data_IF_399368924858
#
_entry.id   IF_399368924858
#
_cell.length_a   1.000
_cell.length_b   1.000
_cell.length_c   1.000
_cell.angle_alpha   90.00
_cell.angle_beta   90.00
_cell.angle_gamma   90.00
#
_symmetry.space_group_name_H-M   'P 1'
#
loop_
_entity.id
_entity.type
_entity.pdbx_description
1 polymer ?
#
# COMPACT_ATOMS: atom_id res chain seq x y z
N UNK A 1 1.47 -23.01 -28.16
CA UNK A 1 -0.09 -23.67 -27.55
C UNK A 1 -1.11 -22.88 -27.79
N UNK A 2 -1.63 -22.96 -28.77
CA UNK A 2 -3.12 -22.09 -29.40
C UNK A 2 -3.54 -21.93 -28.01
N UNK A 3 -3.37 -20.30 -27.50
CA UNK A 3 -4.62 -20.42 -26.39
C UNK A 3 -6.10 -20.65 -27.09
N UNK A 4 -7.10 -21.01 -26.36
CA UNK A 4 -8.44 -21.62 -27.01
C UNK A 4 -9.37 -20.87 -26.72
N UNK A 5 -8.79 -19.10 -26.15
CA UNK A 5 -10.29 -18.04 -25.99
C UNK A 5 -8.56 -16.74 -25.80
N UNK A 6 -9.34 -15.69 -26.28
CA UNK A 6 -8.73 -14.23 -26.35
C UNK A 6 -8.91 -14.14 -24.53
N UNK A 7 -7.78 -13.57 -24.03
CA UNK A 7 -8.09 -13.11 -22.51
C UNK A 7 -7.59 -11.33 -22.76
N UNK A 8 -7.68 -10.62 -22.30
CA UNK A 8 -7.99 -9.00 -22.38
C UNK A 8 -7.66 -8.47 -21.32
N UNK A 9 -7.23 -7.40 -21.29
CA UNK A 9 -6.57 -6.57 -20.17
C UNK A 9 -7.11 -5.10 -20.09
N UNK A 10 -7.31 -4.41 -19.28
CA UNK A 10 -7.65 -2.81 -19.02
C UNK A 10 -6.99 -2.22 -18.15
N UNK A 11 -6.06 -1.03 -18.82
CA UNK A 11 -5.09 -0.06 -17.59
C UNK A 11 -6.17 0.63 -17.04
N UNK A 12 -6.16 0.34 -15.43
CA UNK A 12 -6.95 0.93 -14.77
C UNK A 12 -6.97 2.79 -14.42
N UNK A 13 -7.19 3.59 -15.52
CA UNK A 13 -6.84 4.79 -15.69
C UNK A 13 -7.81 5.97 -14.73
N UNK A 14 -7.68 6.72 -14.40
CA UNK A 14 -8.70 8.26 -14.16
C UNK A 14 -9.86 8.68 -14.94
N UNK A 15 -9.22 8.54 -16.08
CA UNK A 15 -9.95 8.81 -17.12
C UNK A 15 -11.14 8.13 -17.80
N UNK A 16 -11.25 7.26 -17.13
CA UNK A 16 -12.20 6.04 -17.61
C UNK A 16 -12.81 5.57 -16.40
N UNK A 17 -13.48 5.99 -15.67
CA UNK A 17 -13.66 5.65 -14.56
C UNK A 17 -14.88 4.64 -14.32
N UNK A 18 -14.77 3.01 -13.72
CA UNK A 18 -14.77 1.89 -13.54
C UNK A 18 -16.69 1.84 -13.71
N UNK A 19 -17.31 2.58 -12.81
CA UNK A 19 -18.60 2.50 -12.61
C UNK A 19 -19.34 3.08 -13.87
N UNK A 20 -18.95 3.76 -14.97
CA UNK A 20 -19.23 3.76 -16.41
C UNK A 20 -19.61 2.70 -17.14
N UNK A 21 -18.50 1.85 -17.51
CA UNK A 21 -18.02 1.04 -18.58
C UNK A 21 -18.12 -0.34 -17.85
N UNK A 22 -17.85 -0.61 -16.56
CA UNK A 22 -17.71 -2.17 -16.12
C UNK A 22 -19.27 -3.16 -16.12
N UNK A 23 -20.22 -1.69 -16.08
CA UNK A 23 -21.30 -2.82 -15.68
C UNK A 23 -21.95 -3.28 -17.05
N UNK A 24 -21.45 -2.62 -18.47
CA UNK A 24 -21.94 -2.70 -19.76
C UNK A 24 -20.50 -4.14 -20.30
N UNK A 25 -19.47 -4.17 -19.63
CA UNK A 25 -18.56 -5.34 -19.89
C UNK A 25 -19.14 -6.33 -19.39
N UNK A 26 -19.73 -6.28 -17.72
CA UNK A 26 -20.27 -7.72 -17.71
C UNK A 26 -21.32 -8.08 -18.15
N UNK A 27 -22.12 -7.13 -18.98
CA UNK A 27 -23.18 -7.99 -20.33
C UNK A 27 -22.76 -8.18 -21.07
N UNK A 28 -21.35 -8.19 -21.25
CA UNK A 28 -21.58 -8.72 -23.32
C UNK A 28 -21.70 -7.37 -24.23
N UNK A 29 -21.76 -6.12 -23.79
CA UNK A 29 -22.30 -5.23 -24.76
C UNK A 29 -21.69 -4.51 -25.78
N UNK A 30 -20.02 -5.01 -25.20
CA UNK A 30 -18.83 -4.37 -26.36
C UNK A 30 -18.86 -5.70 -27.57
N UNK A 31 -17.96 -5.19 -28.49
CA UNK A 31 -18.14 -5.77 -29.29
C UNK A 31 -16.63 -6.99 -29.21
N UNK A 32 -16.05 -7.46 -28.29
CA UNK A 32 -14.67 -8.30 -27.94
C UNK A 32 -14.93 -9.21 -28.36
N UNK A 33 -14.04 -10.28 -29.40
CA UNK A 33 -14.43 -11.65 -29.63
C UNK A 33 -14.49 -12.78 -28.40
N UNK A 34 -15.30 -13.12 -28.57
CA UNK A 34 -15.57 -14.13 -27.72
C UNK A 34 -16.60 -13.63 -26.15
N UNK A 35 -16.64 -12.41 -25.89
CA UNK A 35 -17.29 -11.90 -24.89
C UNK A 35 -18.54 -11.26 -25.32
N UNK A 36 -18.70 -10.56 -26.52
CA UNK A 36 -19.96 -10.42 -26.89
C UNK A 36 -21.63 -11.38 -26.77
N UNK A 37 -22.43 -10.45 -26.12
CA UNK A 37 -23.42 -11.33 -25.48
C UNK A 37 -23.06 -11.99 -24.53
N UNK A 38 -22.52 -12.93 -23.95
CA UNK A 38 -21.79 -12.94 -22.84
C UNK A 38 -22.09 -12.16 -21.25
N UNK A 39 -22.34 -13.26 -20.28
CA UNK A 39 -22.41 -12.71 -18.79
C UNK A 39 -20.76 -13.32 -18.29
N UNK A 40 -20.69 -12.02 -17.84
CA UNK A 40 -19.33 -11.88 -16.67
C UNK A 40 -19.80 -11.96 -15.63
N UNK A 41 -18.51 -12.66 -14.41
CA UNK A 41 -18.56 -12.30 -13.33
C UNK A 41 -17.44 -11.32 -12.61
N UNK A 42 -17.92 -10.70 -11.74
CA UNK A 42 -16.66 -9.79 -11.20
C UNK A 42 -15.93 -10.18 -10.10
N UNK A 43 -14.94 -10.40 -10.03
CA UNK A 43 -13.55 -10.73 -8.65
C UNK A 43 -12.93 -9.37 -8.43
N UNK A 44 -12.98 -8.64 -7.02
CA UNK A 44 -12.64 -7.68 -6.45
C UNK A 44 -12.80 -7.91 -5.18
N UNK A 45 -12.23 -6.85 -4.52
CA UNK A 45 -12.53 -6.41 -3.11
C UNK A 45 -13.27 -5.99 -2.69
N UNK A 46 -13.98 -5.06 -3.50
CA UNK A 46 -15.23 -4.72 -3.39
C UNK A 46 -16.30 -5.52 -3.25
N UNK A 47 -16.35 -6.92 -4.24
CA UNK A 47 -17.38 -8.13 -4.07
C UNK A 47 -16.90 -8.62 -2.87
N UNK A 48 -15.67 -8.72 -2.75
CA UNK A 48 -15.38 -9.39 -1.17
C UNK A 48 -15.61 -9.15 -0.20
N UNK A 49 -15.62 -7.49 0.34
CA UNK A 49 -16.20 -6.76 1.36
C UNK A 49 -18.05 -6.55 1.23
N UNK A 50 -17.95 -6.43 0.42
CA UNK A 50 -20.27 -6.52 0.50
C UNK A 50 -20.42 -8.27 1.06
N UNK A 51 -19.44 -9.70 0.60
CA UNK A 51 -19.90 -10.45 1.22
C UNK A 51 -19.56 -10.87 2.66
N UNK A 52 -18.49 -9.77 3.16
CA UNK A 52 -17.66 -9.92 4.63
C UNK A 52 -19.00 -9.14 5.51
N UNK A 53 -19.44 -8.00 4.66
CA UNK A 53 -20.58 -6.90 5.31
C UNK A 53 -21.92 -8.15 5.70
N UNK A 54 -22.02 -8.67 4.42
CA UNK A 54 -23.70 -9.70 4.83
C UNK A 54 -23.24 -10.78 5.96
N UNK A 55 -22.28 -11.43 5.98
CA UNK A 55 -21.92 -12.04 6.86
C UNK A 55 -22.01 -11.91 8.64
N UNK A 56 -21.29 -10.60 8.07
CA UNK A 56 -21.32 -9.49 9.62
C UNK A 56 -23.19 -9.47 10.38
N UNK A 57 -23.76 -8.39 9.14
CA UNK A 57 -25.11 -7.86 9.61
C UNK A 57 -25.89 -8.78 9.41
N UNK A 58 -26.22 -10.45 8.68
CA UNK A 58 -27.01 -11.52 8.21
C UNK A 58 -26.61 -12.21 8.35
N UNK A 59 -25.43 -12.53 9.27
CA UNK A 59 -25.34 -14.10 9.47
C UNK A 59 -25.38 -14.84 7.80
N UNK A 60 -25.17 -14.45 6.96
CA UNK A 60 -24.98 -15.05 5.36
C UNK A 60 -23.28 -15.67 5.26
N UNK A 61 -23.73 -17.09 5.52
CA UNK A 61 -22.00 -17.44 5.45
C UNK A 61 -22.22 -18.47 3.60
N UNK A 62 -22.95 -17.37 3.09
CA UNK A 62 -22.69 -18.39 1.13
C UNK A 62 -21.49 -18.31 1.07
N UNK A 63 -20.30 -17.59 0.99
CA UNK A 63 -19.11 -17.74 0.51
C UNK A 63 -18.14 -18.89 1.21
N UNK A 64 -18.81 -18.85 2.74
CA UNK A 64 -17.69 -19.90 3.62
C UNK A 64 -18.82 -21.33 3.82
N UNK A 65 -19.52 -21.30 3.18
CA UNK A 65 -21.05 -22.37 3.07
C UNK A 65 -20.35 -24.10 3.08
N UNK A 66 -19.49 -23.87 2.56
CA UNK A 66 -17.85 -25.31 2.16
C UNK A 66 -16.96 -25.69 3.81
N UNK A 67 -16.62 -24.63 4.24
CA UNK A 67 -15.26 -24.23 4.99
C UNK A 67 -15.82 -24.47 6.46
N UNK A 68 -16.93 -24.45 6.89
CA UNK A 68 -17.64 -24.16 8.21
C UNK A 68 -16.69 -23.50 9.20
N UNK A 69 -16.22 -22.16 8.49
CA UNK A 69 -15.51 -21.08 9.02
C UNK A 69 -16.03 -19.82 8.61
N UNK A 70 -15.61 -19.16 9.93
CA UNK A 70 -16.58 -17.34 9.11
C UNK A 70 -15.30 -16.89 8.51
N UNK A 71 -15.68 -16.26 7.41
CA UNK A 71 -14.68 -15.53 6.41
C UNK A 71 -13.81 -14.93 6.76
N UNK A 72 -14.27 -13.75 7.90
CA UNK A 72 -13.50 -12.72 8.83
C UNK A 72 -12.09 -13.82 9.28
N UNK A 73 -12.43 -14.96 9.70
CA UNK A 73 -11.22 -15.82 10.38
C UNK A 73 -10.02 -16.45 9.45
N UNK A 74 -10.83 -16.14 8.08
CA UNK A 74 -9.80 -16.84 7.06
C UNK A 74 -8.50 -15.52 6.89
N UNK A 75 -7.66 -15.60 6.50
CA UNK A 75 -6.66 -14.98 6.10
C UNK A 75 -6.86 -14.11 4.50
N UNK A 76 -6.08 -13.10 4.54
CA UNK A 76 -6.89 -12.81 2.87
C UNK A 76 -6.51 -13.02 1.62
N UNK A 77 -5.38 -14.10 1.84
CA UNK A 77 -5.12 -14.95 0.29
C UNK A 77 -6.33 -16.12 0.66
N UNK A 78 -6.69 -16.77 1.66
CA UNK A 78 -7.95 -17.59 2.34
C UNK A 78 -9.22 -17.08 1.58
N UNK A 79 -9.75 -16.14 1.70
CA UNK A 79 -10.76 -15.00 1.47
C UNK A 79 -11.03 -15.20 -0.14
N UNK A 80 -9.76 -14.47 -0.78
CA UNK A 80 -9.90 -14.48 -2.09
C UNK A 80 -10.28 -15.73 -2.65
N UNK A 81 -9.46 -16.79 -2.68
CA UNK A 81 -9.47 -18.22 -2.65
C UNK A 81 -10.98 -18.79 -2.74
N UNK A 82 -11.51 -18.43 -1.66
CA UNK A 82 -13.07 -18.67 -0.86
C UNK A 82 -14.26 -17.92 -2.19
N UNK A 83 -13.66 -16.44 -2.36
CA UNK A 83 -14.56 -15.78 -3.44
C UNK A 83 -14.15 -16.50 -5.00
N UNK A 84 -13.30 -16.56 -5.48
CA UNK A 84 -12.86 -17.03 -6.66
C UNK A 84 -13.32 -18.42 -7.06
N UNK A 85 -13.36 -19.51 -6.42
CA UNK A 85 -14.20 -20.66 -6.45
C UNK A 85 -15.75 -20.74 -5.96
N UNK A 86 -16.66 -19.50 -5.49
CA UNK A 86 -17.88 -19.33 -5.12
C UNK A 86 -18.76 -18.42 -6.71
N UNK A 87 -17.54 -17.50 -6.89
CA UNK A 87 -18.00 -17.01 -8.60
C UNK A 87 -17.99 -18.12 -9.62
N UNK A 88 -17.04 -18.93 -9.14
CA UNK A 88 -16.96 -19.97 -10.88
C UNK A 88 -17.79 -20.98 -10.36
N UNK A 89 -18.70 -20.86 -9.50
CA UNK A 89 -19.81 -21.67 -9.56
C UNK A 89 -21.11 -21.15 -10.52
N UNK A 90 -21.42 -19.79 -10.22
CA UNK A 90 -22.40 -19.24 -10.76
C UNK A 90 -22.40 -19.34 -12.49
N UNK A 91 -21.68 -20.31 -13.00
CA UNK A 91 -22.29 -20.55 -14.37
C UNK A 91 -22.20 -19.44 -15.39
N UNK A 92 -20.88 -18.46 -14.94
CA UNK A 92 -20.69 -17.87 -15.74
C UNK A 92 -19.66 -17.62 -17.34
N UNK A 93 -20.00 -16.80 -18.14
CA UNK A 93 -19.25 -17.28 -19.45
C UNK A 93 -17.68 -16.61 -19.30
N UNK A 94 -17.34 -15.57 -18.90
CA UNK A 94 -16.44 -15.22 -18.50
C UNK A 94 -15.79 -14.53 -17.37
N UNK A 95 -14.73 -14.48 -16.78
CA UNK A 95 -14.44 -13.81 -15.40
C UNK A 95 -13.71 -12.23 -15.80
N UNK A 96 -14.22 -11.36 -14.86
CA UNK A 96 -13.22 -9.85 -14.96
C UNK A 96 -12.62 -9.79 -13.27
N UNK A 97 -11.09 -9.57 -13.67
CA UNK A 97 -10.25 -9.89 -12.83
C UNK A 97 -9.99 -8.32 -11.84
N UNK A 98 -10.86 -7.91 -11.27
CA UNK A 98 -10.37 -6.21 -10.28
C UNK A 98 -8.84 -6.12 -9.45
N UNK A 99 -7.94 -5.95 -9.95
CA UNK A 99 -6.33 -5.94 -9.12
C UNK A 99 -6.19 -7.10 -8.07
N UNK A 100 -6.59 -8.02 -8.70
CA UNK A 100 -6.39 -9.42 -7.92
C UNK A 100 -5.90 -9.63 -6.88
N UNK A 101 -4.61 -8.70 -6.98
CA UNK A 101 -3.50 -9.34 -6.44
C UNK A 101 -3.26 -8.31 -4.93
N UNK A 102 -4.05 -7.47 -4.84
CA UNK A 102 -3.80 -5.98 -4.11
C UNK A 102 -4.16 -6.50 -2.52
N UNK A 103 -3.25 -6.16 -1.64
CA UNK A 103 -3.31 -6.94 0.01
C UNK A 103 -3.00 -8.38 -0.13
N UNK A 104 -2.68 -9.12 -1.51
CA UNK A 104 -1.79 -10.19 -1.19
C UNK A 104 -0.03 -10.23 -1.30
N UNK A 105 0.77 -10.72 -0.11
CA UNK A 105 2.07 -11.10 -0.04
C UNK A 105 2.40 -12.07 -1.80
N UNK A 106 3.47 -11.98 -1.91
CA UNK A 106 4.25 -12.41 -3.12
C UNK A 106 4.00 -13.51 -3.17
N UNK A 107 3.87 -14.92 -2.19
CA UNK A 107 3.96 -15.76 -2.00
C UNK A 107 1.98 -16.58 -2.85
N UNK A 108 1.62 -15.54 -2.12
CA UNK A 108 0.03 -15.48 -2.19
C UNK A 108 -0.20 -15.37 -3.77
N UNK A 109 0.43 -13.89 -4.01
CA UNK A 109 0.44 -13.52 -5.52
C UNK A 109 0.74 -14.96 -6.06
N UNK A 110 1.67 -15.40 -6.29
CA UNK A 110 1.98 -16.63 -7.21
C UNK A 110 1.46 -17.79 -7.38
N UNK A 111 0.47 -18.18 -6.02
CA UNK A 111 -0.34 -18.98 -6.19
C UNK A 111 -1.66 -18.80 -6.42
N UNK A 112 -2.11 -17.25 -6.40
CA UNK A 112 -3.26 -17.16 -7.21
C UNK A 112 -3.23 -16.89 -8.90
N UNK A 113 -1.76 -16.45 -9.39
CA UNK A 113 -1.21 -16.48 -10.82
C UNK A 113 -1.61 -17.45 -11.41
N UNK A 114 -0.80 -18.75 -10.83
CA UNK A 114 -1.19 -19.70 -11.27
C UNK A 114 -2.56 -20.44 -11.47
N UNK A 115 -3.46 -20.53 -10.37
CA UNK A 115 -4.65 -20.71 -10.32
C UNK A 115 -5.83 -19.89 -11.82
N UNK A 116 -5.26 -18.43 -11.71
CA UNK A 116 -5.80 -17.78 -12.97
C UNK A 116 -5.08 -18.11 -14.26
N UNK A 117 -4.05 -18.54 -14.55
CA UNK A 117 -3.06 -18.98 -15.01
C UNK A 117 -3.88 -20.78 -15.78
N UNK A 118 -4.74 -21.28 -15.31
CA UNK A 118 -5.19 -22.52 -15.11
C UNK A 118 -6.74 -22.45 -15.90
N UNK A 119 -7.15 -21.61 -15.09
CA UNK A 119 -8.33 -21.05 -15.17
C UNK A 119 -8.95 -20.77 -16.87
N UNK A 120 -7.78 -19.70 -17.48
CA UNK A 120 -7.39 -19.13 -18.94
C UNK A 120 -7.74 -20.00 -19.71
N UNK A 121 -7.21 -21.95 -19.40
CA UNK A 121 -7.74 -22.49 -20.64
C UNK A 121 -9.19 -23.04 -20.53
N UNK A 122 -9.88 -22.30 -19.28
CA UNK A 122 -11.56 -22.92 -20.14
C UNK A 122 -12.10 -21.75 -19.87
N UNK A 123 -12.16 -20.39 -19.57
CA UNK A 123 -12.55 -19.74 -19.17
C UNK A 123 -11.75 -18.07 -19.83
N UNK A 124 -12.77 -16.94 -20.84
CA UNK A 124 -12.10 -16.23 -20.96
C UNK A 124 -11.66 -15.21 -19.69
N UNK A 125 -10.79 -14.72 -19.70
CA UNK A 125 -10.45 -13.50 -18.86
C UNK A 125 -10.12 -12.45 -19.38
N UNK A 126 -10.77 -11.30 -18.43
CA UNK A 126 -10.48 -9.31 -18.48
C UNK A 126 -10.01 -9.33 -17.22
N UNK A 127 -9.04 -8.79 -17.41
CA UNK A 127 -7.81 -8.53 -16.10
C UNK A 127 -8.03 -7.06 -16.01
N UNK A 128 -7.84 -6.11 -15.23
CA UNK A 128 -7.98 -4.77 -14.89
C UNK A 128 -6.86 -4.17 -14.09
N UNK A 129 -5.79 -3.78 -14.16
CA UNK A 129 -4.37 -3.86 -13.50
C UNK A 129 -4.33 -1.99 -13.45
N UNK A 130 -3.46 -1.91 -12.38
CA UNK A 130 -2.97 -0.92 -12.17
C UNK A 130 -1.21 -0.84 -12.30
N UNK A 131 -0.84 -2.15 -12.24
CA UNK A 131 0.72 -2.42 -12.29
C UNK A 131 0.54 -3.35 -13.84
N UNK A 132 1.44 -2.78 -14.55
CA UNK A 132 2.30 -3.88 -15.18
C UNK A 132 2.71 -5.12 -14.61
N UNK A 133 3.76 -4.84 -13.66
CA UNK A 133 4.27 -6.44 -13.50
C UNK A 133 3.08 -7.73 -12.38
N UNK A 134 1.69 -6.81 -12.71
CA UNK A 134 0.95 -7.74 -12.43
C UNK A 134 -0.22 -8.48 -13.24
N UNK A 135 0.34 -8.13 -14.55
CA UNK A 135 -0.49 -8.67 -15.51
C UNK A 135 -0.29 -10.17 -15.70
N UNK A 136 -1.05 -11.09 -16.42
CA UNK A 136 -1.05 -12.32 -16.51
C UNK A 136 -0.24 -12.71 -17.80
N UNK A 137 0.64 -13.79 -17.76
CA UNK A 137 1.33 -14.32 -19.18
C UNK A 137 0.04 -14.61 -20.43
N UNK A 138 -0.86 -14.81 -20.13
CA UNK A 138 -1.74 -15.04 -21.00
C UNK A 138 -2.64 -14.48 -21.84
N UNK A 139 -2.71 -12.94 -21.61
CA UNK A 139 -3.00 -11.59 -22.02
C UNK A 139 -2.82 -11.47 -23.28
N UNK A 140 -3.95 -11.61 -24.14
CA UNK A 140 -3.55 -11.73 -25.86
C UNK A 140 -3.94 -10.02 -26.41
N UNK A 141 -4.54 -9.23 -25.81
CA UNK A 141 -4.56 -7.50 -25.73
C UNK A 141 -5.49 -6.86 -25.05
N UNK A 142 -4.94 -5.58 -24.88
CA UNK A 142 -5.41 -4.22 -24.57
C UNK A 142 -6.63 -3.78 -24.50
N UNK A 143 -7.94 -3.30 -24.19
CA UNK A 143 -8.89 -2.87 -24.39
C UNK A 143 -8.29 -1.28 -23.77
N UNK A 144 -8.43 0.09 -24.65
CA UNK A 144 -8.36 1.00 -24.05
C UNK A 144 -9.84 1.85 -24.39
N UNK A 145 -10.08 2.80 -23.27
CA UNK A 145 -11.17 3.80 -23.39
C UNK A 145 -10.63 5.12 -23.59
N UNK A 146 -11.49 6.01 -23.97
CA UNK A 146 -11.65 7.55 -24.30
C UNK A 146 -12.77 7.76 -24.06
N UNK A 147 -12.79 8.96 -22.91
CA UNK A 147 -14.26 9.35 -22.57
C UNK A 147 -15.55 8.48 -22.02
N UNK A 148 -15.29 6.95 -21.34
CA UNK A 148 -16.11 6.10 -21.24
C UNK A 148 -16.71 5.33 -22.41
N UNK A 149 -16.24 5.42 -23.58
CA UNK A 149 -16.20 4.86 -24.32
C UNK A 149 -14.94 3.88 -24.98
N UNK A 150 -15.46 2.80 -25.09
CA UNK A 150 -14.58 1.39 -26.53
C UNK A 150 -14.40 2.46 -27.17
N UNK A 151 -12.66 2.37 -27.20
CA UNK A 151 -11.65 3.18 -28.32
C UNK A 151 -10.86 1.92 -29.37
N UNK A 152 -10.20 0.89 -28.80
CA UNK A 152 -9.50 0.24 -29.15
C UNK A 152 -9.32 -1.12 -28.95
N UNK A 153 -9.32 -2.25 -29.68
CA UNK A 153 -8.38 -3.45 -28.79
C UNK A 153 -6.98 -3.67 -29.83
N UNK A 154 -6.56 -3.74 -28.70
CA UNK A 154 -4.52 -3.26 -29.17
C UNK A 154 -3.64 -4.93 -28.97
N UNK A 155 -3.43 -5.44 -29.63
CA UNK A 155 -2.54 -6.71 -29.23
C UNK A 155 -1.83 -6.24 -28.41
N UNK A 156 -1.63 -6.96 -27.32
CA UNK A 156 -0.44 -6.99 -26.07
C UNK A 156 1.31 -6.80 -26.32
N UNK A 157 1.47 -7.18 -27.51
CA UNK A 157 2.49 -6.98 -28.66
C UNK A 157 2.69 -5.38 -29.14
N UNK A 158 2.34 -4.77 -29.12
CA UNK A 158 1.96 -3.65 -30.39
C UNK A 158 1.46 -2.48 -28.69
N UNK A 159 1.31 -2.88 -27.24
CA UNK A 159 0.77 -1.97 -26.32
C UNK A 159 2.14 -1.42 -26.09
N UNK A 160 2.17 0.18 -26.05
CA UNK A 160 3.47 0.26 -25.46
C UNK A 160 3.03 0.91 -23.93
N UNK A 161 3.36 0.21 -23.03
CA UNK A 161 3.44 0.70 -21.42
C UNK A 161 4.06 1.97 -21.42
N UNK A 162 3.61 2.89 -20.79
CA UNK A 162 4.29 4.02 -20.48
C UNK A 162 5.10 3.79 -19.39
N UNK A 163 6.39 4.34 -19.73
CA UNK A 163 7.34 4.35 -18.72
C UNK A 163 7.48 5.89 -17.69
N UNK A 164 7.34 6.14 -16.62
CA UNK A 164 7.28 7.70 -16.19
C UNK A 164 8.60 8.08 -15.59
N UNK A 165 9.50 8.24 -15.76
CA UNK A 165 10.64 8.90 -14.94
C UNK A 165 10.16 10.35 -14.05
N UNK A 166 10.03 10.20 -12.82
CA UNK A 166 10.11 11.79 -12.23
C UNK A 166 11.10 12.31 -11.55
N UNK A 167 11.25 13.65 -11.58
CA UNK A 167 12.25 14.12 -11.10
C UNK A 167 11.73 15.61 -10.30
N UNK A 168 12.00 15.55 -9.02
CA UNK A 168 11.51 16.81 -8.14
C UNK A 168 12.86 17.71 -8.25
N UNK A 169 12.93 18.66 -9.17
CA UNK A 169 13.63 19.59 -8.88
C UNK A 169 14.14 20.60 -7.91
N UNK A 170 13.10 20.80 -7.03
CA UNK A 170 13.48 21.49 -6.29
C UNK A 170 13.46 20.78 -4.85
N UNK A 171 14.89 21.65 -4.32
CA UNK A 171 14.88 21.17 -2.48
C UNK A 171 14.27 21.01 -1.57
N UNK A 172 14.62 19.77 -0.70
CA UNK A 172 13.80 19.69 0.28
C UNK A 172 13.98 20.86 0.99
N UNK A 173 12.16 21.54 1.60
CA UNK A 173 12.46 22.58 2.74
C UNK A 173 13.48 22.49 3.85
N UNK A 174 14.09 23.73 4.17
CA UNK A 174 15.25 23.38 5.69
C UNK A 174 13.97 23.32 6.81
N UNK A 175 14.54 22.66 7.33
CA UNK A 175 14.06 22.70 8.80
C UNK A 175 13.77 23.46 9.75
N UNK A 176 12.59 24.05 10.27
CA UNK A 176 12.24 25.02 11.32
C UNK A 176 12.49 24.15 12.58
N UNK A 177 12.38 22.36 12.90
CA UNK A 177 11.88 22.19 14.11
C UNK A 177 13.81 21.61 14.62
N UNK A 178 14.21 21.50 15.42
CA UNK A 178 15.47 21.31 16.10
C UNK A 178 15.36 20.42 17.00
N UNK A 179 15.85 19.23 16.60
CA UNK A 179 15.68 18.00 17.81
C UNK A 179 17.38 18.47 18.51
N UNK A 180 16.99 18.03 19.79
CA UNK A 180 18.23 17.98 20.70
C UNK A 180 18.40 17.10 21.05
N UNK A 181 19.60 16.50 21.47
CA UNK A 181 20.40 15.26 21.69
C UNK A 181 19.49 13.74 20.94
N UNK A 182 20.04 13.75 19.79
CA UNK A 182 19.23 12.59 18.98
C UNK A 182 20.61 11.70 18.81
N UNK A 183 21.15 10.43 19.20
CA UNK A 183 21.77 9.31 19.31
C UNK A 183 22.42 8.78 17.97
N UNK A 184 23.40 8.55 17.56
CA UNK A 184 23.93 7.93 16.55
C UNK A 184 23.06 6.87 16.59
N UNK A 185 22.30 6.00 17.24
CA UNK A 185 21.29 5.00 17.39
C UNK A 185 20.34 5.27 17.45
N UNK A 186 19.54 4.96 16.59
CA UNK A 186 17.71 5.63 16.49
C UNK A 186 16.44 4.47 17.57
N UNK A 187 17.59 3.12 16.65
CA UNK A 187 16.35 2.36 17.01
C UNK A 187 17.16 0.65 17.41
N UNK A 188 16.77 0.39 18.45
CA UNK A 188 17.79 -0.98 18.97
C UNK A 188 16.82 -1.77 19.30
N UNK A 189 17.05 -3.06 18.82
CA UNK A 189 16.33 -3.99 19.15
C UNK A 189 17.49 -5.30 19.60
N UNK A 190 17.54 -6.04 21.21
CA UNK A 190 18.16 -6.79 21.26
C UNK A 190 17.13 -8.25 21.95
N UNK A 191 17.56 -9.39 20.91
CA UNK A 191 16.49 -10.14 21.78
C UNK A 191 15.07 -10.37 21.76
N UNK A 192 14.20 -9.93 21.13
CA UNK A 192 13.32 -9.17 21.42
C UNK A 192 12.18 -10.57 20.76
N UNK A 193 11.08 -10.85 21.85
CA UNK A 193 10.46 -11.65 21.65
C UNK A 193 8.83 -11.39 21.72
N UNK A 194 8.05 -11.75 20.64
CA UNK A 194 6.13 -11.00 20.94
C UNK A 194 5.75 -12.21 20.80
N UNK A 195 5.17 -12.89 22.05
CA UNK A 195 3.79 -13.54 22.17
C UNK A 195 2.47 -12.98 22.09
N UNK A 196 1.70 -13.55 21.22
CA UNK A 196 0.24 -13.29 21.65
C UNK A 196 -0.49 -14.55 22.69
N UNK A 197 -1.15 -14.55 23.49
CA UNK A 197 -1.01 -15.90 24.06
C UNK A 197 -0.40 -17.00 23.54
N UNK A 198 -0.85 -18.05 23.16
CA UNK A 198 -0.57 -18.72 22.72
C UNK A 198 0.58 -18.70 21.46
N UNK A 199 0.18 -17.93 20.67
CA UNK A 199 0.98 -17.92 19.15
C UNK A 199 1.88 -17.00 19.64
N UNK A 200 3.14 -17.34 18.86
CA UNK A 200 4.49 -16.87 19.04
C UNK A 200 4.52 -16.04 17.59
N UNK A 201 4.72 -14.36 17.84
CA UNK A 201 5.05 -13.98 16.49
C UNK A 201 6.04 -13.55 15.82
N UNK A 202 7.06 -12.62 16.85
CA UNK A 202 8.25 -12.68 16.45
C UNK A 202 9.25 -13.25 17.56
N UNK A 203 10.16 -13.80 17.35
CA UNK A 203 11.42 -14.68 18.00
C UNK A 203 12.77 -14.42 17.96
N UNK A 204 13.63 -13.71 18.85
CA UNK A 204 14.88 -13.62 18.98
C UNK A 204 15.36 -12.71 18.17
N UNK A 205 15.03 -11.05 18.09
CA UNK A 205 14.47 -10.40 17.15
C UNK A 205 16.11 -9.19 17.38
N UNK A 206 16.79 -9.32 16.40
CA UNK A 206 17.97 -8.03 16.87
C UNK A 206 18.27 -7.79 15.25
N UNK A 207 18.35 -5.96 15.83
CA UNK A 207 17.80 -5.16 14.77
C UNK A 207 18.55 -3.86 15.13
N UNK A 208 19.52 -2.75 14.43
CA UNK A 208 19.82 -1.63 14.64
C UNK A 208 19.68 -0.89 13.74
N UNK A 209 18.96 0.63 13.97
CA UNK A 209 18.50 1.67 12.92
C UNK A 209 19.77 2.92 13.22
N UNK A 210 20.83 3.07 12.44
CA UNK A 210 21.28 4.36 12.98
C UNK A 210 21.05 5.60 11.91
N UNK A 211 21.42 7.04 12.14
CA UNK A 211 21.48 8.16 11.84
C UNK A 211 21.53 7.49 10.11
N UNK A 212 20.78 8.34 9.40
CA UNK A 212 21.33 8.41 8.08
C UNK A 212 20.92 7.34 7.18
N UNK A 213 20.65 5.88 7.63
CA UNK A 213 20.19 4.86 7.22
C UNK A 213 18.66 4.82 6.39
N UNK A 214 18.67 4.12 5.10
CA UNK A 214 17.71 3.60 4.33
C UNK A 214 17.81 2.48 4.48
N UNK A 215 16.30 1.97 5.32
CA UNK A 215 16.06 0.69 5.56
C UNK A 215 14.41 -0.02 4.83
N UNK A 216 14.98 -1.31 4.82
CA UNK A 216 14.03 -2.04 3.51
C UNK A 216 13.20 -3.33 4.80
N UNK A 217 12.28 -2.99 5.15
CA UNK A 217 11.61 -3.99 6.07
C UNK A 217 10.56 -4.74 4.83
N UNK A 218 11.21 -6.30 4.84
CA UNK A 218 10.13 -6.62 4.36
C UNK A 218 9.82 -8.32 5.05
N UNK A 219 8.68 -8.90 4.44
CA UNK A 219 8.14 -9.92 4.79
C UNK A 219 6.99 -10.16 4.52
N UNK A 220 6.39 -11.92 4.47
CA UNK A 220 5.05 -11.85 4.08
C UNK A 220 4.11 -11.54 4.87
N UNK A 221 2.70 -11.67 4.92
CA UNK A 221 1.69 -11.02 5.87
C UNK A 221 1.77 -11.76 6.72
N UNK A 222 1.23 -11.42 7.56
CA UNK A 222 1.82 -12.38 8.80
C UNK A 222 2.84 -12.61 9.53
N UNK A 223 3.92 -12.03 9.24
CA UNK A 223 5.16 -12.21 9.61
C UNK A 223 6.10 -11.04 10.90
N UNK A 224 4.95 -10.34 11.25
CA UNK A 224 5.25 -9.98 12.42
C UNK A 224 5.36 -8.08 11.96
N UNK A 225 5.53 -7.39 10.92
CA UNK A 225 5.90 -6.39 10.07
C UNK A 225 5.23 -5.23 10.86
N UNK A 226 4.15 -5.77 11.17
CA UNK A 226 2.92 -4.34 11.56
C UNK A 226 3.32 -4.80 13.74
N UNK A 227 3.62 -5.37 14.14
CA UNK A 227 4.07 -5.90 15.36
C UNK A 227 5.38 -5.09 15.50
N UNK A 228 6.06 -5.08 14.56
CA UNK A 228 7.56 -4.35 14.94
C UNK A 228 7.43 -3.02 14.56
N UNK A 229 6.62 -2.34 13.64
CA UNK A 229 6.92 -1.08 13.28
C UNK A 229 6.06 -0.53 14.76
N UNK A 230 5.11 -1.23 15.73
CA UNK A 230 4.18 -1.00 16.79
C UNK A 230 4.86 -0.78 17.84
N UNK A 231 6.35 -1.37 17.81
CA UNK A 231 6.74 -1.26 18.70
C UNK A 231 7.96 0.01 18.52
N UNK A 232 8.27 0.02 17.61
CA UNK A 232 9.49 0.85 17.08
C UNK A 232 8.51 2.48 17.42
N UNK A 233 6.98 2.59 16.75
CA UNK A 233 6.06 3.97 16.84
C UNK A 233 6.19 3.97 18.56
N UNK A 234 6.38 3.00 19.23
CA UNK A 234 5.67 2.92 20.87
C UNK A 234 4.44 2.96 21.35
N UNK A 235 3.35 2.27 20.88
CA UNK A 235 2.22 1.81 20.63
C UNK A 235 1.73 0.51 21.01
N UNK A 236 3.29 -0.64 21.22
CA UNK A 236 2.83 -1.92 21.94
C UNK A 236 3.27 -2.44 22.91
N UNK A 237 2.10 -2.49 23.93
CA UNK A 237 2.55 -2.69 24.95
C UNK A 237 3.59 -4.02 25.31
N UNK A 238 4.13 -4.61 24.69
CA UNK A 238 4.72 -5.94 24.78
C UNK A 238 6.33 -5.64 24.12
N UNK A 239 6.24 -4.22 24.32
CA UNK A 239 7.69 -3.82 24.09
C UNK A 239 8.09 -3.34 25.69
N UNK A 240 7.38 -3.38 26.54
CA UNK A 240 7.47 -3.35 28.19
C UNK A 240 8.56 -4.72 28.49
N UNK A 241 9.70 -4.30 29.49
CA UNK A 241 10.07 -5.34 29.93
C UNK A 241 11.15 -6.01 29.05
N UNK A 242 11.40 -5.68 27.72
CA UNK A 242 12.23 -6.18 26.56
C UNK A 242 13.35 -4.97 26.75
N UNK A 243 14.07 -5.54 25.71
CA UNK A 243 15.19 -5.08 25.19
C UNK A 243 15.19 -3.99 24.09
N UNK A 244 14.45 -3.11 24.02
CA UNK A 244 13.86 -2.15 23.05
C UNK A 244 14.32 -0.36 23.44
N UNK A 245 15.35 -0.14 22.74
CA UNK A 245 15.85 1.24 22.94
C UNK A 245 15.57 2.14 21.92
N UNK A 246 14.91 2.91 22.12
CA UNK A 246 14.48 4.01 21.16
C UNK A 246 15.18 5.81 21.47
N UNK A 247 15.61 5.98 20.55
CA UNK A 247 16.39 7.39 20.69
C UNK A 247 17.27 7.33 21.99
N UNK A 248 17.85 6.16 22.18
CA UNK A 248 19.18 5.87 23.48
C UNK A 248 18.18 5.37 24.51
N UNK A 249 16.74 6.05 24.90
CA UNK A 249 16.13 5.28 25.82
C UNK A 249 15.43 4.01 26.00
N UNK A 250 15.39 2.98 26.94
CA UNK A 250 15.25 1.93 26.89
C UNK A 250 13.45 2.02 27.30
N UNK A 251 12.73 1.00 26.58
CA UNK A 251 11.08 1.75 26.49
C UNK A 251 10.78 1.11 27.93
N UNK A 252 10.20 2.13 28.37
CA UNK A 252 9.59 2.41 30.28
C UNK A 252 10.23 2.83 30.77
N UNK A 253 11.55 3.08 30.86
CA UNK A 253 12.47 4.04 31.51
C UNK A 253 11.95 5.54 31.74
N UNK A 254 10.92 5.49 31.06
CA UNK A 254 10.13 6.69 31.72
C UNK A 254 9.69 8.05 30.45
N UNK A 255 9.99 7.47 29.22
CA UNK A 255 9.97 8.33 27.84
C UNK A 255 8.23 8.09 27.47
N UNK A 256 7.69 9.13 27.41
CA UNK A 256 6.13 9.32 26.87
C UNK A 256 5.99 8.57 25.58
N UNK A 257 5.04 7.88 25.12
CA UNK A 257 4.75 7.69 24.01
C UNK A 257 4.79 8.66 22.92
N UNK A 258 4.37 10.17 23.65
CA UNK A 258 3.83 10.92 23.16
C UNK A 258 5.98 11.97 22.35
N UNK A 259 6.86 11.44 23.54
CA UNK A 259 8.12 12.09 22.99
C UNK A 259 8.97 11.15 21.56
N UNK A 260 8.30 10.08 21.83
CA UNK A 260 8.46 9.02 21.15
C UNK A 260 8.24 9.23 19.55
N UNK A 261 6.76 9.65 19.65
CA UNK A 261 6.16 9.91 18.36
C UNK A 261 6.41 11.13 17.88
N UNK A 262 7.28 12.08 18.73
CA UNK A 262 7.19 13.56 17.88
C UNK A 262 8.99 13.64 17.45
N UNK A 263 9.50 12.54 17.11
CA UNK A 263 10.67 12.07 16.53
C UNK A 263 10.35 11.38 15.32
N UNK A 264 9.19 10.95 15.57
CA UNK A 264 8.78 9.55 14.05
C UNK A 264 7.57 10.53 12.93
N UNK A 265 8.10 10.52 11.92
CA UNK A 265 7.14 10.59 10.88
C UNK A 265 7.00 9.59 10.71
N UNK A 266 5.34 9.52 10.77
CA UNK A 266 4.76 8.04 10.43
C UNK A 266 3.58 8.02 9.51
N UNK A 267 3.76 7.18 8.63
CA UNK A 267 2.31 6.87 7.58
C UNK A 267 2.02 5.30 7.27
N UNK A 268 1.18 4.85 7.53
CA UNK A 268 -0.14 3.87 7.13
C UNK A 268 -1.01 3.80 6.51
N UNK A 269 -1.36 2.90 5.86
CA UNK A 269 -2.80 2.53 5.09
C UNK A 269 -3.95 2.85 5.64
N UNK A 270 -4.16 2.78 6.91
CA UNK A 270 -4.74 3.37 8.03
C UNK A 270 -5.25 4.65 8.49
N UNK A 271 -3.64 5.29 8.08
CA UNK A 271 -4.28 6.91 8.32
C UNK A 271 -5.07 7.46 7.64
N UNK A 272 -5.05 7.11 5.80
CA UNK A 272 -6.37 7.66 4.99
C UNK A 272 -7.64 7.47 5.24
N UNK A 273 -7.53 6.48 5.84
CA UNK A 273 -9.29 6.35 6.92
C UNK A 273 -9.44 7.30 7.40
N UNK A 274 -8.65 8.20 8.30
CA UNK A 274 -8.82 8.98 9.36
C UNK A 274 -9.25 9.88 8.84
N UNK A 275 -8.74 10.86 8.06
CA UNK A 275 -9.01 11.63 6.88
C UNK A 275 -10.12 12.26 5.74
N UNK A 276 -11.16 11.40 7.04
CA UNK A 276 -12.25 11.66 6.63
C UNK A 276 -13.37 13.13 6.35
N UNK A 277 -13.02 14.06 6.58
CA UNK A 277 -12.90 15.27 6.68
C UNK A 277 -12.13 16.05 5.52
N UNK A 278 -12.83 17.07 4.65
CA UNK A 278 -12.58 18.10 3.55
C UNK A 278 -11.46 19.05 3.83
N UNK A 279 -10.42 18.23 4.26
CA UNK A 279 -9.33 19.01 4.42
C UNK A 279 -8.51 19.27 2.96
N UNK A 280 -7.27 21.13 2.99
CA UNK A 280 -7.25 21.05 1.93
C UNK A 280 -5.99 20.98 1.66
N UNK A 281 -5.05 20.44 0.51
CA UNK A 281 -3.65 20.19 0.32
C UNK A 281 -2.45 21.26 1.88
N UNK A 282 -2.48 22.28 1.71
CA UNK A 282 -2.53 23.12 3.18
C UNK A 282 -2.61 22.43 4.26
N UNK A 283 -3.59 22.37 4.35
CA UNK A 283 -4.11 22.05 5.61
C UNK A 283 -3.73 21.26 6.24
N UNK A 284 -3.83 19.57 5.23
CA UNK A 284 -2.98 18.62 5.28
C UNK A 284 -1.69 18.78 5.37
N UNK A 285 -0.69 18.94 4.91
CA UNK A 285 0.95 18.89 5.02
C UNK A 285 0.94 19.99 6.58
N UNK A 286 0.12 21.04 6.34
CA UNK A 286 0.72 21.93 7.99
C UNK A 286 0.33 20.90 8.98
N UNK A 287 -0.53 20.33 9.37
CA UNK A 287 -0.65 19.49 10.25
C UNK A 287 -0.31 18.29 10.86
N UNK A 288 0.82 18.37 10.14
CA UNK A 288 2.13 17.29 10.33
C UNK A 288 2.95 17.71 11.53
N UNK A 289 2.80 19.16 11.69
CA UNK A 289 3.31 20.31 12.75
C UNK A 289 2.96 19.61 14.02
N UNK A 290 1.90 19.73 14.00
CA UNK A 290 1.20 19.66 14.97
C UNK A 290 1.09 17.87 15.47
N UNK A 291 0.96 16.45 15.02
CA UNK A 291 1.32 15.42 14.83
C UNK A 291 -0.48 14.54 15.07
N UNK A 292 -1.61 15.95 14.51
CA UNK A 292 -2.82 15.28 14.62
C UNK A 292 -3.72 15.32 13.15
N UNK A 293 -4.67 14.51 13.46
CA UNK A 293 -5.82 14.21 12.33
C UNK A 293 -6.65 15.72 12.18
N UNK A 294 -6.51 16.87 11.60
CA UNK A 294 -6.71 17.90 10.98
C UNK A 294 -5.60 19.52 11.78
N UNK A 295 -6.32 20.68 11.27
CA UNK A 295 -5.47 21.69 12.04
C UNK A 295 -6.71 22.15 12.87
N UNK A 296 -6.12 22.19 14.32
CA UNK A 296 -6.96 22.45 15.66
C UNK A 296 -6.84 23.63 16.64
N UNK A 297 -4.89 24.34 16.00
CA UNK A 297 -4.36 25.30 16.07
C UNK A 297 -4.30 26.49 15.08
N UNK A 298 -4.65 26.96 15.43
CA UNK A 298 -3.50 28.70 14.09
C UNK A 298 -2.02 28.55 13.75
N UNK A 299 -1.63 28.01 12.65
CA UNK A 299 -0.07 27.89 12.24
C UNK A 299 0.64 29.07 12.39
N UNK A 300 1.65 28.99 12.66
CA UNK A 300 2.48 30.20 12.19
C UNK A 300 2.90 30.52 11.01
N UNK A 301 2.91 31.76 10.80
CA UNK A 301 3.35 32.04 9.27
C UNK A 301 4.60 31.51 9.19
N UNK A 302 5.77 31.12 9.54
CA UNK A 302 6.88 30.54 9.44
C UNK A 302 6.09 29.15 9.38
N UNK A 303 5.46 28.45 9.63
CA UNK A 303 4.70 27.21 9.39
C UNK A 303 4.02 27.02 7.96
N UNK A 304 3.21 27.91 7.87
CA UNK A 304 2.84 28.49 6.76
C UNK A 304 3.62 28.31 5.76
N UNK A 305 4.87 29.35 5.63
CA UNK A 305 5.68 29.14 4.49
C UNK A 305 5.89 28.05 4.14
N UNK A 306 6.31 26.90 5.17
CA UNK A 306 7.29 25.70 4.98
C UNK A 306 6.40 24.88 4.23
N UNK A 307 5.02 24.79 4.90
CA UNK A 307 4.00 23.95 3.88
C UNK A 307 3.62 24.71 2.59
N UNK A 308 3.99 25.71 2.46
CA UNK A 308 3.90 26.51 0.63
C UNK A 308 5.28 25.53 -0.16
N UNK A 309 6.50 25.89 0.58
CA UNK A 309 8.11 25.30 0.11
C UNK A 309 7.62 23.81 -0.61
N UNK A 310 6.79 22.65 0.77
CA UNK A 310 7.11 21.78 0.65
C UNK A 310 5.75 21.43 -0.81
N UNK A 311 4.30 22.14 -1.02
CA UNK A 311 3.55 21.98 -2.26
C UNK A 311 4.46 22.55 -3.26
N UNK A 312 5.55 23.28 -3.14
CA UNK A 312 6.12 23.86 -4.13
C UNK A 312 6.84 22.75 -4.93
N UNK A 313 7.75 21.67 -3.76
CA UNK A 313 8.53 20.72 -4.00
C UNK A 313 7.75 19.71 -4.73
N UNK A 314 6.37 19.30 -4.30
CA UNK A 314 5.39 18.33 -5.00
C UNK A 314 5.14 18.79 -6.38
N UNK A 315 5.13 19.83 -6.58
CA UNK A 315 4.40 20.35 -7.73
C UNK A 315 3.20 20.82 -7.66
N UNK A 316 2.48 20.88 -6.27
CA UNK A 316 0.99 21.22 -5.85
C UNK A 316 0.53 22.66 -5.50
N UNK A 317 1.59 23.76 -5.46
CA UNK A 317 1.42 24.88 -5.33
C UNK A 317 0.08 25.34 -5.75
N UNK A 318 -0.57 25.51 -7.10
CA UNK A 318 -1.61 25.57 -7.84
C UNK A 318 -2.97 24.76 -7.09
N UNK A 319 -2.96 23.87 -6.58
CA UNK A 319 -4.04 22.69 -5.96
C UNK A 319 -3.79 23.15 -4.34
N UNK A 320 -3.55 23.78 -4.05
CA UNK A 320 -3.05 24.47 -2.42
C UNK A 320 -4.61 24.39 -1.38
N UNK A 321 -5.66 24.78 -1.99
CA UNK A 321 -6.95 24.83 -1.63
C UNK A 321 -7.81 23.65 -2.43
N UNK A 322 -7.05 22.64 -3.23
CA UNK A 322 -7.83 21.59 -3.66
C UNK A 322 -8.33 20.64 -2.51
N UNK A 323 -9.39 19.86 -2.05
CA UNK A 323 -9.48 18.88 -1.23
C UNK A 323 -8.91 17.46 -1.08
N UNK A 324 -7.83 17.18 -0.51
CA UNK A 324 -7.34 15.99 -0.16
C UNK A 324 -7.73 14.83 -0.62
N UNK A 325 -9.34 14.66 -0.72
CA UNK A 325 -9.59 13.30 -0.58
C UNK A 325 -10.55 13.55 -2.17
N UNK A 326 -10.20 14.40 -3.01
CA UNK A 326 -10.26 14.78 -4.50
C UNK A 326 -9.03 14.29 -4.99
N UNK A 327 -8.22 14.00 -4.39
CA UNK A 327 -6.61 13.61 -5.45
C UNK A 327 -6.69 12.37 -5.61
N UNK A 328 -5.42 12.52 -6.59
CA UNK A 328 -5.66 10.55 -6.39
C UNK A 328 -4.74 10.21 -5.56
N UNK A 329 -4.57 8.76 -5.25
CA UNK A 329 -4.12 7.62 -4.34
C UNK A 329 -2.57 8.52 -4.32
N UNK A 330 -1.78 8.23 -5.26
CA UNK A 330 -0.42 9.19 -5.63
C UNK A 330 -0.42 10.24 -5.03
N UNK A 331 -0.95 11.35 -5.39
CA UNK A 331 -0.90 12.49 -4.92
C UNK A 331 -1.38 12.60 -3.53
N UNK A 332 -2.48 11.98 -2.77
CA UNK A 332 -2.49 11.93 -1.73
C UNK A 332 -1.09 11.26 -0.74
N UNK A 333 -0.69 10.34 -1.55
CA UNK A 333 0.69 9.57 -0.88
C UNK A 333 1.39 10.33 -0.35
N UNK A 334 2.25 11.31 -1.75
CA UNK A 334 2.87 12.43 -1.80
C UNK A 334 2.72 14.00 -0.16
N UNK A 335 1.40 13.83 -0.43
CA UNK A 335 0.84 14.79 0.83
C UNK A 335 0.91 14.12 2.10
N UNK A 336 1.04 12.98 2.63
CA UNK A 336 1.02 12.25 3.25
C UNK A 336 2.33 12.21 3.49
N UNK A 337 3.53 12.06 2.51
CA UNK A 337 4.64 11.52 2.96
C UNK A 337 5.47 13.30 3.71
N UNK A 338 4.84 14.19 2.75
CA UNK A 338 5.33 15.70 2.95
C UNK A 338 4.80 16.26 4.10
N UNK A 339 3.65 15.93 4.85
CA UNK A 339 2.92 16.02 6.14
C UNK A 339 3.59 15.12 7.35
N UNK A 340 4.47 14.24 6.98
CA UNK A 340 5.06 13.52 7.62
C UNK A 340 6.92 13.92 8.10
N UNK A 341 7.29 14.73 6.76
CA UNK A 341 8.59 15.21 6.71
C UNK A 341 8.66 16.81 7.26
N UNK A 342 7.28 17.43 7.25
CA UNK A 342 7.42 19.43 7.37
C UNK A 342 8.16 19.35 8.68
N UNK A 343 8.32 18.18 9.51
CA UNK A 343 9.12 18.93 10.95
C UNK A 343 10.65 17.87 10.96
N UNK A 344 11.06 17.62 9.98
CA UNK A 344 12.41 16.58 9.46
C UNK A 344 12.86 15.60 10.74
N UNK A 345 11.77 14.86 10.73
CA UNK A 345 12.09 13.90 12.27
C UNK A 345 13.05 13.20 11.59
N UNK A 346 13.99 12.85 13.18
CA UNK A 346 15.36 11.56 12.85
C UNK A 346 14.77 10.51 12.31
N UNK A 347 13.46 9.81 12.40
CA UNK A 347 13.05 8.44 11.52
C UNK A 347 11.70 9.02 10.71
N UNK A 348 11.86 8.30 9.58
CA UNK A 348 10.79 8.48 9.26
C UNK A 348 10.55 6.66 8.95
N UNK A 349 8.96 6.40 9.29
CA UNK A 349 8.37 5.32 9.07
C UNK A 349 6.71 4.93 7.84
N UNK A 350 7.47 4.50 6.78
CA UNK A 350 6.89 4.50 5.49
C UNK A 350 6.30 2.85 5.55
N UNK A 351 4.96 2.84 6.04
CA UNK A 351 3.93 1.03 6.03
C UNK A 351 3.06 1.05 4.94
N UNK A 352 3.89 -0.11 3.82
CA UNK A 352 3.06 0.09 2.73
C UNK A 352 2.47 1.70 1.59
N UNK A 353 3.61 2.12 1.59
CA UNK A 353 3.11 3.65 0.87
C UNK A 353 2.81 3.78 -0.85
N UNK A 354 3.37 2.49 -1.11
CA UNK A 354 2.91 2.06 -2.76
C UNK A 354 1.76 0.85 -2.66
N UNK A 355 0.94 0.96 -1.86
CA UNK A 355 -0.53 0.08 -2.25
C UNK A 355 -1.58 1.02 -2.81
N UNK A 356 -2.21 0.67 -3.66
CA UNK A 356 -3.04 0.91 -4.37
C UNK A 356 -2.81 2.08 -5.33
N UNK A 357 -1.56 2.06 -5.83
CA UNK A 357 -0.99 2.99 -6.51
C UNK A 357 -0.21 2.54 -8.19
N UNK A 358 -0.82 3.30 -9.10
CA UNK A 358 -0.49 2.84 -10.24
C UNK A 358 0.71 2.93 -10.65
N UNK A 359 1.36 2.58 -11.81
CA UNK A 359 3.02 2.65 -12.13
C UNK A 359 3.61 4.12 -12.28
N UNK A 360 2.32 4.88 -12.77
CA UNK A 360 3.15 6.17 -12.75
C UNK A 360 3.00 6.58 -11.16
N UNK A 361 2.35 6.88 -10.43
CA UNK A 361 2.21 6.77 -9.38
C UNK A 361 3.30 6.10 -8.12
N UNK A 362 3.37 4.94 -8.12
CA UNK A 362 4.56 3.99 -7.86
C UNK A 362 5.90 4.95 -7.92
N UNK A 363 6.69 5.35 -9.53
CA UNK A 363 7.31 6.06 -9.92
C UNK A 363 7.27 7.28 -9.70
N UNK A 364 6.37 8.23 -8.99
CA UNK A 364 6.23 9.94 -8.28
C UNK A 364 6.35 9.34 -6.93
N UNK A 365 5.91 8.75 -6.06
CA UNK A 365 6.22 8.22 -4.86
C UNK A 365 7.40 8.05 -4.52
N UNK A 366 7.82 6.62 -5.35
CA UNK A 366 9.60 6.45 -4.85
C UNK A 366 10.55 7.99 -5.60
N UNK A 367 10.38 8.35 -6.51
CA UNK A 367 11.32 9.42 -6.94
C UNK A 367 11.47 10.35 -5.53
N UNK A 368 10.08 10.63 -4.84
CA UNK A 368 10.11 11.78 -3.38
C UNK A 368 11.23 10.83 -2.27
N UNK A 369 10.77 9.42 -2.06
CA UNK A 369 11.25 9.21 -1.21
C UNK A 369 12.59 8.88 -0.82
N UNK A 370 13.24 8.21 -2.50
CA UNK A 370 14.81 8.66 -2.85
C UNK A 370 15.33 10.06 -2.90
N UNK A 371 14.65 11.27 -2.83
CA UNK A 371 15.05 12.11 -2.62
C UNK A 371 15.03 12.35 -1.10
N UNK A 372 13.90 12.56 -0.43
CA UNK A 372 14.31 12.26 1.06
C UNK A 372 15.48 11.93 1.28
N UNK A 373 15.81 10.53 1.15
CA UNK A 373 16.70 9.68 1.57
C UNK A 373 18.47 10.20 1.29
N UNK A 374 18.38 10.93 0.04
CA UNK A 374 19.58 11.51 -0.19
C UNK A 374 19.85 13.37 0.19
N UNK A 375 18.52 13.72 0.45
CA UNK A 375 18.74 15.94 0.91
C UNK A 375 18.20 15.55 1.92
N UNK A 376 18.24 14.93 3.06
CA UNK A 376 17.63 14.65 4.52
C UNK A 376 18.43 14.14 5.65
N UNK A 377 18.55 14.59 6.69
CA UNK A 377 19.49 13.61 7.38
C UNK A 377 18.31 12.27 7.99
N UNK A 378 16.94 12.76 7.87
CA UNK A 378 16.21 11.53 8.16
C UNK A 378 16.13 10.31 7.91
N UNK A 379 16.09 9.08 8.42
CA UNK A 379 16.48 8.17 8.76
C UNK A 379 14.84 7.52 7.99
N UNK A 380 15.23 6.39 6.94
CA UNK A 380 13.83 6.11 6.34
C UNK A 380 13.79 4.54 6.80
N UNK A 381 12.53 4.29 7.49
CA UNK A 381 12.07 2.96 7.35
C UNK A 381 10.89 2.79 6.34
N UNK A 382 11.37 2.24 4.77
CA UNK A 382 10.21 1.64 4.43
C UNK A 382 10.30 0.27 4.47
N UNK A 383 8.65 0.07 4.45
CA UNK A 383 7.82 -1.45 4.87
C UNK A 383 7.04 -1.45 3.67
N UNK A 384 7.25 -3.31 2.75
CA UNK A 384 6.40 -3.56 2.03
C UNK A 384 6.54 -4.88 1.74
N UNK A 385 5.30 -5.80 1.15
CA UNK A 385 5.30 -6.81 1.00
C UNK A 385 5.69 -7.37 0.07
N UNK A 386 6.15 -6.48 -1.23
CA UNK A 386 6.70 -6.50 -3.02
C UNK A 386 8.21 -6.07 -2.91
N UNK A 387 8.88 -6.50 -3.78
CA UNK A 387 9.91 -5.86 -4.13
C UNK A 387 9.80 -4.79 -4.94
N UNK A 388 10.15 -3.42 -4.64
CA UNK A 388 9.89 -2.21 -5.27
C UNK A 388 11.10 -1.37 -5.24
N UNK A 389 11.55 -1.93 -7.51
CA UNK A 389 12.62 -1.74 -8.10
C UNK A 389 13.15 -0.34 -8.09
N UNK A 390 11.91 0.37 -8.02
CA UNK A 390 12.24 2.12 -7.89
C UNK A 390 12.89 2.82 -6.45
N UNK A 391 12.78 1.82 -5.53
CA UNK A 391 13.09 2.00 -3.71
C UNK A 391 14.59 1.30 -3.82
N UNK A 392 15.38 2.82 -3.58
CA UNK A 392 16.65 1.79 -3.14
C UNK A 392 17.18 2.07 -1.99
N UNK A 393 17.57 1.40 -0.55
CA UNK A 393 17.54 1.38 0.38
C UNK A 393 18.94 0.59 0.88
N UNK A 394 19.56 1.26 1.70
CA UNK A 394 21.25 0.92 2.38
C UNK A 394 21.36 -0.29 2.57
N UNK A 395 19.92 -1.27 3.37
CA UNK A 395 20.17 -2.25 4.21
C UNK A 395 18.86 -2.52 4.03
N UNK A 396 18.39 -4.30 3.94
CA UNK A 396 17.03 -4.92 4.01
C UNK A 396 16.90 -5.72 5.37
N UNK A 397 15.77 -5.72 5.98
CA UNK A 397 15.58 -6.43 6.92
C UNK A 397 14.52 -7.54 6.75
N UNK A 398 15.02 -8.62 6.23
CA UNK A 398 13.74 -9.79 6.40
C UNK A 398 13.22 -10.55 7.23
N UNK A 399 12.18 -10.43 7.24
CA UNK A 399 11.22 -11.25 8.59
C UNK A 399 11.09 -12.89 7.75
N UNK A 400 11.41 -13.68 8.69
CA UNK A 400 10.95 -14.89 8.05
C UNK A 400 10.19 -15.82 9.22
N UNK A 401 8.80 -16.31 8.99
CA UNK A 401 7.85 -16.68 9.19
C UNK A 401 8.18 -18.12 9.90
N UNK A 402 7.93 -18.43 11.16
CA UNK A 402 8.13 -20.15 11.87
C UNK A 402 7.45 -20.26 12.27
N UNK A 403 7.06 -21.47 13.07
CA UNK A 403 5.72 -21.93 13.90
C UNK A 403 6.09 -21.52 14.86
N UNK A 404 7.66 -21.19 15.70
CA UNK A 404 7.77 -20.73 17.14
C UNK A 404 8.13 -18.77 16.76
N UNK A 405 7.43 -18.02 15.91
CA UNK A 405 7.80 -16.68 15.72
C UNK A 405 8.50 -16.52 14.56
N UNK A 406 8.77 -15.44 14.20
CA UNK A 406 9.30 -14.95 13.11
C UNK A 406 10.45 -14.54 13.01
N UNK A 407 11.51 -14.84 12.76
CA UNK A 407 13.18 -14.57 12.77
C UNK A 407 13.58 -13.57 11.75
N UNK A 408 14.68 -12.57 12.23
CA UNK A 408 14.69 -11.08 11.52
C UNK A 408 15.95 -11.47 11.13
N UNK A 409 16.45 -11.29 9.46
CA UNK A 409 17.96 -11.74 8.89
C UNK A 409 18.05 -10.08 8.46
N UNK A 410 18.99 -9.60 8.35
CA UNK A 410 19.92 -8.33 7.69
C UNK A 410 20.49 -9.08 6.64
N UNK A 411 20.64 -7.93 5.72
CA UNK A 411 21.37 -8.33 4.17
C UNK A 411 21.78 -7.20 4.15
#
# INVERSE_FOLDING_TARGET
MKLSHHHYAIEDTKRSPQAHWLPHLLNGAYKLPGLEGKKGVLFSNSVLEKYIQEEEKHDNFELTSRINRSIRTLSTGEQKKALLSYLLQQNQDFIVLNNPYETLDKASVSVLKQQLITLSKSMPIVFIFNRQDDLLPVITHIITFEKEEFKALVPIEDYIFKRSAFVFDKDIPTAITTYTNIPEVLVELKNVHVNYEDRSILKDINWTIKKKEFWHLIGPNGSGKTTLLSMIYGNNTKAYGQNVYLFGNKKGSGESVWEIKQKIGFISPAMLELFKRSYTVEQMIISGFFDSVGLYQSPSTLQINTAAQWMDVLNLSNQKNTSFLKLSPAIQRLILIARAMIKHPPLLILDEPLINVDDEGTALVSALINKIAKESDTSILFVSHRDEPNIHPDFIYKLHPSPNGSIGIQK
#
